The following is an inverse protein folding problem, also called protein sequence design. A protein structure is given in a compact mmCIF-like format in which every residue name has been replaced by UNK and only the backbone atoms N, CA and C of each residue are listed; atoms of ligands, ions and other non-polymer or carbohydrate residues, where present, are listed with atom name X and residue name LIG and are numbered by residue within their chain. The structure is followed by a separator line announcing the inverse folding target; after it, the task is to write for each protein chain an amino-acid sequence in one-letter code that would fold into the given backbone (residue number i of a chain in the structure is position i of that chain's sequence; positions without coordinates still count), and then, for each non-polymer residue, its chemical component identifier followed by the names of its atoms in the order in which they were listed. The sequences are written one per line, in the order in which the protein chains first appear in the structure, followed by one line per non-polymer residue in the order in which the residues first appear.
data_IF_324143349992
#
_entry.id   IF_324143349992
#
_cell.length_a   1.000
_cell.length_b   1.000
_cell.length_c   1.000
_cell.angle_alpha   90.00
_cell.angle_beta   90.00
_cell.angle_gamma   90.00
#
_symmetry.space_group_name_H-M   'P 1'
#
loop_
_entity.id
_entity.type
_entity.pdbx_description
1 polymer ?
#
# COMPACT_ATOMS: atom_id res chain seq x y z
N UNK A 1 20.18 12.92 7.02
CA UNK A 1 18.59 13.01 6.24
C UNK A 1 18.74 14.47 6.18
N UNK A 2 18.48 14.90 5.18
CA UNK A 2 18.39 16.52 4.17
C UNK A 2 16.87 16.74 4.31
N UNK A 3 16.45 18.03 5.21
CA UNK A 3 14.78 18.78 5.22
C UNK A 3 14.29 19.04 4.06
N UNK A 4 15.15 19.27 3.40
CA UNK A 4 14.79 19.83 1.73
C UNK A 4 14.27 18.51 1.02
N UNK A 5 14.43 17.05 1.32
CA UNK A 5 14.16 15.38 0.80
C UNK A 5 12.58 15.89 1.43
N UNK A 6 12.67 15.96 2.90
CA UNK A 6 11.15 15.69 3.38
C UNK A 6 9.92 16.95 2.85
N UNK A 7 10.62 18.08 2.35
CA UNK A 7 9.35 19.54 2.06
C UNK A 7 9.56 19.42 0.58
N UNK A 8 10.13 18.46 -0.38
CA UNK A 8 10.22 18.30 -1.46
C UNK A 8 9.41 16.97 -2.26
N UNK A 9 8.98 16.05 -1.05
CA UNK A 9 8.31 14.92 -1.61
C UNK A 9 9.06 13.76 -2.09
N UNK A 10 10.83 14.43 -2.31
CA UNK A 10 11.61 13.38 -3.25
C UNK A 10 11.75 11.90 -2.35
N UNK A 11 11.69 12.13 -1.19
CA UNK A 11 11.77 11.21 -0.36
C UNK A 11 10.48 9.58 -0.52
N UNK A 12 9.41 10.36 -0.40
CA UNK A 12 7.87 10.09 -0.72
C UNK A 12 8.33 9.22 -2.38
N UNK A 13 8.98 9.93 -3.06
CA UNK A 13 9.25 9.09 -4.40
C UNK A 13 9.78 7.91 -4.81
N UNK A 14 11.10 7.68 -3.49
CA UNK A 14 11.90 6.73 -3.32
C UNK A 14 10.90 5.95 -2.98
N UNK A 15 10.59 6.01 -1.37
CA UNK A 15 9.47 4.75 -0.86
C UNK A 15 8.70 4.22 -1.86
N UNK A 16 7.93 5.20 -2.47
CA UNK A 16 7.25 4.46 -3.94
C UNK A 16 7.20 3.83 -4.86
N UNK A 17 8.92 3.89 -5.20
CA UNK A 17 9.35 3.10 -5.98
C UNK A 17 9.89 1.66 -5.42
N UNK A 18 10.71 1.71 -4.18
CA UNK A 18 10.30 0.68 -3.30
C UNK A 18 9.32 -0.34 -2.76
N UNK A 19 8.14 0.36 -3.27
CA UNK A 19 7.04 -0.40 -2.73
C UNK A 19 6.57 -1.25 -4.39
N UNK A 20 6.30 -0.43 -5.61
CA UNK A 20 6.04 -0.65 -6.39
C UNK A 20 7.70 -1.91 -7.08
N UNK A 21 8.10 -1.71 -6.43
CA UNK A 21 9.81 -3.02 -6.43
C UNK A 21 9.39 -4.52 -5.85
N UNK A 22 8.65 -3.49 -4.58
CA UNK A 22 8.31 -5.29 -4.19
C UNK A 22 6.90 -5.61 -4.96
N UNK A 23 6.31 -5.08 -5.05
CA UNK A 23 5.01 -5.34 -5.39
C UNK A 23 5.38 -6.44 -6.83
N UNK A 24 5.79 -6.19 -7.70
CA UNK A 24 6.30 -6.49 -8.77
C UNK A 24 7.17 -7.93 -8.70
N UNK A 25 7.49 -8.29 -7.53
CA UNK A 25 7.90 -9.50 -7.23
C UNK A 25 7.13 -10.54 -6.79
N UNK A 26 5.86 -9.84 -6.60
CA UNK A 26 4.11 -10.29 -6.16
C UNK A 26 3.71 -11.24 -7.37
N UNK A 27 2.88 -12.31 -7.42
CA UNK A 27 2.42 -12.60 -8.38
C UNK A 27 1.74 -11.96 -8.99
N UNK A 28 0.72 -11.77 -10.35
CA UNK A 28 0.07 -10.72 -11.08
C UNK A 28 -1.25 -10.79 -10.30
N UNK A 29 -2.29 -12.12 -9.42
CA UNK A 29 -3.11 -11.70 -9.18
C UNK A 29 -2.69 -10.61 -7.55
N UNK A 30 -2.02 -10.53 -7.18
CA UNK A 30 -0.99 -9.74 -6.02
C UNK A 30 -0.57 -8.35 -6.49
N UNK A 31 -0.06 -8.11 -7.83
CA UNK A 31 -0.18 -6.70 -8.07
C UNK A 31 -1.50 -6.21 -8.64
N UNK A 32 -2.64 -6.72 -9.69
CA UNK A 32 -3.52 -6.41 -9.61
C UNK A 32 -4.85 -5.47 -8.21
N UNK A 33 -4.18 -6.67 -7.18
CA UNK A 33 -4.78 -6.63 -5.76
C UNK A 33 -3.97 -4.90 -5.46
N UNK A 34 -2.68 -5.04 -5.37
CA UNK A 34 -2.05 -3.85 -4.82
C UNK A 34 -2.31 -2.58 -5.75
N UNK A 35 -2.79 -2.55 -7.14
CA UNK A 35 -2.91 -1.49 -8.30
C UNK A 35 -4.39 -0.99 -7.55
N UNK A 36 -5.26 -2.01 -7.44
CA UNK A 36 -6.65 -1.65 -6.68
C UNK A 36 -6.96 -0.88 -5.65
N UNK A 37 -5.87 -1.53 -4.85
CA UNK A 37 -5.99 -0.48 -3.20
C UNK A 37 -5.37 0.98 -3.52
N UNK A 38 -4.72 0.69 -3.97
CA UNK A 38 -3.78 2.27 -4.03
C UNK A 38 -4.68 2.82 -5.06
N UNK A 39 -5.18 2.80 -5.89
CA UNK A 39 -6.22 2.97 -6.35
C UNK A 39 -7.36 3.88 -5.24
N UNK A 40 -8.06 2.92 -4.53
CA UNK A 40 -9.30 3.36 -3.60
C UNK A 40 -8.40 4.04 -2.64
N UNK A 41 -7.04 4.10 -2.14
CA UNK A 41 -6.60 4.75 -1.06
C UNK A 41 -6.05 6.00 -1.56
N UNK A 42 -6.01 6.26 -2.87
CA UNK A 42 -5.49 7.76 -3.92
C UNK A 42 -6.43 8.93 -3.05
N UNK A 43 -7.76 8.94 -3.09
CA UNK A 43 -9.11 9.56 -2.93
C UNK A 43 -8.47 10.48 -1.26
N UNK A 44 -8.45 9.12 -0.69
CA UNK A 44 -8.26 9.34 1.21
C UNK A 44 -6.39 10.04 1.19
N UNK A 45 -6.08 9.87 0.33
CA UNK A 45 -4.65 10.93 0.71
C UNK A 45 -4.69 12.25 1.17
N UNK A 46 -4.39 12.69 2.08
CA UNK A 46 -3.63 13.83 2.87
C UNK A 46 -2.87 14.28 1.66
N UNK A 47 -3.08 15.52 1.13
CA UNK A 47 -2.32 16.14 0.06
C UNK A 47 -0.63 15.97 -0.21
N UNK A 48 -0.22 15.54 1.07
CA UNK A 48 0.94 15.22 0.96
C UNK A 48 1.32 13.51 1.19
N UNK A 49 0.60 12.52 1.16
CA UNK A 49 1.01 11.31 0.62
C UNK A 49 1.23 10.60 1.68
N UNK A 50 1.97 11.26 2.69
CA UNK A 50 2.94 10.75 3.86
C UNK A 50 2.13 9.86 4.97
N UNK A 51 0.85 10.20 5.26
CA UNK A 51 -0.63 8.95 5.76
C UNK A 51 -0.51 7.94 5.48
N UNK A 52 -0.44 8.06 4.15
CA UNK A 52 -0.40 6.90 3.01
C UNK A 52 1.09 5.79 3.58
N UNK A 53 1.75 6.28 3.14
CA UNK A 53 3.14 5.45 3.48
C UNK A 53 2.90 4.39 4.26
N UNK A 54 2.75 4.30 5.59
CA UNK A 54 3.19 3.60 6.50
C UNK A 54 1.62 2.25 6.47
N UNK A 55 0.98 2.74 6.03
CA UNK A 55 -0.73 1.94 5.48
C UNK A 55 -0.31 1.20 4.29
N UNK A 56 0.13 1.74 3.64
CA UNK A 56 0.45 1.04 2.11
C UNK A 56 1.66 -0.19 2.22
N UNK A 57 2.71 0.50 3.32
CA UNK A 57 3.42 -0.45 3.33
C UNK A 57 2.95 -1.10 4.39
N UNK A 58 2.08 -1.27 5.05
CA UNK A 58 1.60 -2.21 6.06
C UNK A 58 0.58 -3.56 5.26
N UNK A 59 -0.26 -3.05 4.24
CA UNK A 59 -1.08 -3.77 3.27
C UNK A 59 0.35 -4.90 2.05
N UNK A 60 1.29 -3.73 1.76
CA UNK A 60 2.35 -4.63 1.03
C UNK A 60 2.97 -5.81 1.81
N UNK A 61 3.09 -6.01 3.35
CA UNK A 61 3.48 -6.56 4.06
C UNK A 61 2.60 -7.51 4.01
N UNK A 62 1.38 -7.14 4.28
CA UNK A 62 -0.01 -8.05 4.37
C UNK A 62 -0.12 -9.49 2.59
N UNK A 63 0.36 -8.75 1.80
CA UNK A 63 0.70 -9.02 0.10
C UNK A 63 1.18 -10.05 0.07
N UNK A 64 3.14 -10.01 1.07
CA UNK A 64 3.91 -10.40 0.75
C UNK A 64 3.77 -11.78 1.55
N UNK A 65 3.29 -11.57 2.77
CA UNK A 65 3.27 -12.80 3.99
C UNK A 65 2.14 -13.51 3.41
N UNK A 66 0.79 -12.77 2.60
CA UNK A 66 0.07 -13.92 2.13
C UNK A 66 0.24 -14.66 1.08
N UNK A 67 1.03 -14.15 -0.07
CA UNK A 67 2.06 -14.73 -1.41
C UNK A 67 3.10 -15.79 -0.77
N UNK A 68 3.37 -16.23 0.25
CA UNK A 68 4.33 -16.85 1.19
C UNK A 68 3.90 -17.83 1.83
N UNK A 69 2.79 -17.80 2.42
CA UNK A 69 1.72 -18.68 2.34
C UNK A 69 1.07 -19.56 1.68
N UNK A 70 0.84 -19.04 0.13
CA UNK A 70 -0.20 -19.27 -0.55
C UNK A 70 -1.70 -19.42 -1.08
N UNK A 71 -1.87 -18.26 0.01
CA UNK A 71 -3.21 -17.93 -0.23
C UNK A 71 -3.96 -16.99 -1.09
N UNK A 72 -5.10 -16.98 -1.54
CA UNK A 72 -5.49 -15.87 -2.43
C UNK A 72 -5.31 -14.27 -1.82
N UNK A 73 -5.66 -13.50 -2.60
CA UNK A 73 -5.86 -12.55 -2.36
C UNK A 73 -7.31 -11.69 -1.80
N UNK A 74 -8.18 -12.28 -2.69
CA UNK A 74 -9.75 -12.30 -1.73
C UNK A 74 -9.72 -12.82 -0.78
N UNK A 75 -8.74 -14.01 -0.62
CA UNK A 75 -9.28 -14.62 0.99
C UNK A 75 -8.96 -13.15 2.36
N UNK A 76 -7.92 -12.98 2.07
CA UNK A 76 -7.18 -12.09 2.77
C UNK A 76 -7.19 -10.65 3.09
N UNK A 77 -7.48 -9.89 1.76
CA UNK A 77 -8.14 -8.81 1.55
C UNK A 77 -9.62 -7.96 2.03
N UNK A 78 -10.58 -9.59 1.52
CA UNK A 78 -11.59 -10.07 2.12
C UNK A 78 -12.41 -8.72 0.53
N UNK A 79 -13.77 -9.28 0.31
CA UNK A 79 -14.54 -8.60 -0.60
C UNK A 79 -14.51 -6.84 -0.23
N UNK A 80 -13.93 -6.68 1.06
CA UNK A 80 -14.27 -4.90 1.93
C UNK A 80 -13.30 -4.13 1.76
N UNK A 81 -12.27 -4.03 1.18
CA UNK A 81 -11.12 -3.32 1.03
C UNK A 81 -11.35 -2.10 1.70
N UNK A 82 -12.67 -1.96 1.15
CA UNK A 82 -13.44 -0.57 2.44
C UNK A 82 -13.78 -0.58 4.22
N UNK A 83 -14.19 -1.64 4.17
CA UNK A 83 -14.23 -2.01 5.32
C UNK A 83 -13.02 -2.24 6.41
N UNK A 84 -11.55 -2.96 5.74
CA UNK A 84 -10.53 -2.89 6.52
C UNK A 84 -9.85 -1.59 6.49
N UNK A 85 -10.23 -0.66 5.28
CA UNK A 85 -9.03 0.31 5.75
C UNK A 85 -10.05 1.59 6.59
N UNK A 86 -11.48 1.38 6.32
CA UNK A 86 -12.30 2.38 7.25
C UNK A 86 -12.09 1.51 9.00
N UNK A 87 -11.84 0.50 9.14
CA UNK A 87 -11.55 0.27 10.61
C UNK A 87 -10.23 0.17 11.21
N UNK A 88 -9.17 0.60 10.41
CA UNK A 88 -8.14 1.00 10.86
C UNK A 88 -8.13 2.62 11.09
N UNK A 89 -8.60 3.89 10.29
CA UNK A 89 -8.74 4.85 10.40
C UNK A 89 -9.76 5.33 11.50
N UNK A 90 -10.14 4.30 12.09
CA UNK A 90 -11.20 4.57 13.52
C UNK A 90 -12.54 5.84 13.58
N UNK A 91 -13.08 4.87 12.42
CA UNK A 91 -14.64 5.87 12.66
C UNK A 91 -15.69 4.54 13.12
#
# INVERSE_FOLDING_TARGET
MNFWEKITGSDMTKEWKAFQSRARKLPKEYQEAWKKITTNLWPHSDMTGRNLMPILDGVLGLLEETAADGQSVQEVLGDDIDNTIAKKLGK
#
